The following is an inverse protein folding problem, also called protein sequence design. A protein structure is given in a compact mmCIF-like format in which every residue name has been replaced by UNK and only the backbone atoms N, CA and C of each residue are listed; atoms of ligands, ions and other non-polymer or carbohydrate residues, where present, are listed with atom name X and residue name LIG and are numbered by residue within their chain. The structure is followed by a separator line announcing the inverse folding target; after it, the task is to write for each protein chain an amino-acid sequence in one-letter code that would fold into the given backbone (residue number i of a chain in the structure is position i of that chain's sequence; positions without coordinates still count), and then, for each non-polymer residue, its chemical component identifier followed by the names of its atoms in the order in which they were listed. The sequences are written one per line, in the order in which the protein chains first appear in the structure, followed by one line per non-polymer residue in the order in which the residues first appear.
data_IF_435965434212
#
_entry.id   IF_435965434212
#
_cell.length_a   1.000
_cell.length_b   1.000
_cell.length_c   1.000
_cell.angle_alpha   90.00
_cell.angle_beta   90.00
_cell.angle_gamma   90.00
#
_symmetry.space_group_name_H-M   'P 1'
#
loop_
_entity.id
_entity.type
_entity.pdbx_description
1 polymer ?
#
# COMPACT_ATOMS: atom_id res chain seq x y z
N UNK A 1 13.74 17.17 -10.61
CA UNK A 1 12.91 17.31 -9.13
C UNK A 1 11.67 17.47 -9.04
N UNK A 2 11.41 16.97 -7.85
CA UNK A 2 9.82 17.50 -7.21
C UNK A 2 9.83 18.50 -6.95
N UNK A 3 8.42 19.20 -7.50
CA UNK A 3 8.21 20.86 -7.12
C UNK A 3 6.81 20.78 -6.02
N UNK A 4 6.74 19.57 -5.59
CA UNK A 4 5.63 19.64 -4.35
C UNK A 4 5.15 18.38 -3.93
N UNK A 5 3.67 18.56 -2.59
CA UNK A 5 3.33 17.30 -2.45
C UNK A 5 1.87 17.51 -2.80
N UNK A 6 1.02 16.60 -2.55
CA UNK A 6 -0.78 16.50 -2.66
C UNK A 6 -0.65 15.93 -1.62
N UNK A 7 -1.62 16.18 -0.28
CA UNK A 7 -1.84 15.29 0.48
C UNK A 7 -3.41 14.62 0.13
N UNK A 8 -3.60 13.59 0.12
CA UNK A 8 -4.59 12.88 -0.33
C UNK A 8 -5.47 12.71 0.74
N UNK A 9 -5.07 12.40 2.20
CA UNK A 9 -6.10 12.33 3.49
C UNK A 9 -7.02 13.06 3.69
N UNK A 10 -7.59 12.82 4.54
CA UNK A 10 -8.95 13.71 5.10
C UNK A 10 -8.75 14.93 5.93
N UNK A 11 -9.83 15.72 5.76
CA UNK A 11 -9.40 17.72 6.18
C UNK A 11 -9.31 17.06 7.44
N UNK A 12 -9.44 16.67 8.37
CA UNK A 12 -9.08 16.77 9.65
C UNK A 12 -7.10 16.34 10.27
N UNK A 13 -6.33 16.17 9.14
CA UNK A 13 -5.24 16.14 9.19
C UNK A 13 -4.62 17.27 8.55
N UNK A 14 -5.33 18.01 7.86
CA UNK A 14 -5.06 19.77 7.07
C UNK A 14 -4.76 20.47 8.43
N UNK A 15 -3.44 21.00 8.16
CA UNK A 15 -2.65 22.29 8.86
C UNK A 15 -3.28 23.86 8.43
N UNK A 16 -3.99 23.66 7.12
CA UNK A 16 -4.55 24.81 6.79
C UNK A 16 -6.02 25.63 8.09
N UNK A 17 -5.60 25.79 8.99
CA UNK A 17 -6.25 26.29 9.86
C UNK A 17 -6.76 27.76 9.38
N UNK A 18 -8.06 28.17 9.35
CA UNK A 18 -8.99 30.05 9.10
C UNK A 18 -7.91 30.63 8.39
N UNK A 19 -7.01 30.67 8.12
CA UNK A 19 -6.18 32.01 7.80
C UNK A 19 -6.62 32.89 6.53
N UNK A 20 -7.63 32.07 5.71
CA UNK A 20 -8.39 32.95 5.30
C UNK A 20 -10.62 32.58 5.50
N UNK A 21 -11.02 33.67 5.74
CA UNK A 21 -11.80 33.65 6.48
C UNK A 21 -13.42 33.54 5.45
N UNK A 22 -12.56 33.01 3.98
CA UNK A 22 -13.43 32.60 2.96
C UNK A 22 -13.99 31.52 2.42
N UNK A 23 -13.21 30.52 3.38
CA UNK A 23 -13.65 28.83 3.24
C UNK A 23 -14.39 28.00 4.63
N UNK A 24 -14.80 29.03 5.61
CA UNK A 24 -15.89 28.56 6.40
C UNK A 24 -17.47 27.62 5.89
N UNK A 25 -17.12 26.65 5.51
CA UNK A 25 -18.19 25.26 4.88
C UNK A 25 -17.93 24.96 4.09
N UNK A 26 -16.77 24.82 3.45
CA UNK A 26 -16.10 23.67 2.51
C UNK A 26 -14.89 22.62 3.22
N UNK A 27 -15.20 21.51 2.78
CA UNK A 27 -14.04 20.82 3.67
C UNK A 27 -12.96 21.10 2.52
N UNK A 28 -12.18 21.79 3.22
CA UNK A 28 -10.86 22.32 2.69
C UNK A 28 -9.70 20.88 1.97
N UNK A 29 -10.26 20.25 1.24
CA UNK A 29 -9.49 18.91 0.85
C UNK A 29 -9.48 18.88 -0.84
N UNK A 30 -8.57 17.87 -1.25
CA UNK A 30 -8.42 17.79 -2.84
C UNK A 30 -9.66 17.00 -3.58
N UNK A 31 -10.88 17.11 -2.80
CA UNK A 31 -12.05 15.86 -3.60
C UNK A 31 -12.68 17.35 -4.12
N UNK A 32 -13.16 18.45 -3.43
CA UNK A 32 -13.85 19.53 -3.75
C UNK A 32 -12.98 20.42 -4.76
N UNK A 33 -11.83 20.18 -4.44
CA UNK A 33 -10.99 21.32 -5.58
C UNK A 33 -11.30 20.45 -6.72
N UNK A 34 -10.95 19.31 -6.97
CA UNK A 34 -11.47 18.24 -8.18
C UNK A 34 -12.27 18.35 -8.85
N UNK A 35 -13.99 18.45 -7.61
CA UNK A 35 -15.01 18.75 -8.47
C UNK A 35 -15.44 17.02 -8.22
N UNK A 36 -15.10 16.32 -8.07
CA UNK A 36 -15.26 14.70 -8.44
C UNK A 36 -16.59 14.81 -8.31
N UNK A 37 -17.40 13.81 -9.59
CA UNK A 37 -18.70 13.97 -9.43
C UNK A 37 -19.05 12.82 -8.81
N UNK A 38 -17.76 11.72 -8.76
CA UNK A 38 -17.68 10.30 -7.22
C UNK A 38 -16.36 10.43 -6.93
N UNK A 39 -16.45 10.83 -5.60
CA UNK A 39 -15.50 11.39 -4.97
C UNK A 39 -14.69 9.86 -4.14
N UNK A 40 -14.37 9.27 -5.18
CA UNK A 40 -13.52 7.91 -5.29
C UNK A 40 -12.17 8.92 -6.20
N UNK A 41 -10.88 7.35 -5.88
CA UNK A 41 -9.75 7.19 -6.63
C UNK A 41 -8.96 5.85 -6.30
N UNK A 42 -8.13 6.00 -7.34
CA UNK A 42 -7.48 4.27 -7.13
C UNK A 42 -6.31 4.56 -7.52
N UNK A 43 -5.28 4.01 -6.95
CA UNK A 43 -3.95 3.78 -6.92
C UNK A 43 -3.74 2.23 -7.16
N UNK A 44 -2.68 2.44 -9.08
CA UNK A 44 -1.95 1.54 -9.04
C UNK A 44 -0.41 2.03 -8.66
N UNK A 45 0.53 1.44 -8.03
CA UNK A 45 1.65 1.22 -7.94
C UNK A 45 2.64 0.54 -8.62
N UNK A 46 3.46 0.87 -10.02
CA UNK A 46 4.51 0.10 -10.21
C UNK A 46 4.88 -1.02 -10.00
N UNK A 47 5.57 -1.62 -10.90
CA UNK A 47 6.62 -2.17 -10.10
C UNK A 47 8.03 -2.05 -11.14
N UNK A 48 8.97 -1.62 -10.93
CA UNK A 48 10.01 -0.66 -11.94
C UNK A 48 10.71 -1.44 -12.68
N UNK A 49 10.77 -2.42 -11.98
CA UNK A 49 11.45 -3.70 -12.89
C UNK A 49 10.78 -4.00 -14.07
N UNK A 50 9.65 -4.40 -13.90
CA UNK A 50 8.22 -4.62 -14.87
C UNK A 50 8.23 -3.94 -15.96
N UNK A 51 8.76 -2.46 -16.18
CA UNK A 51 8.36 -1.59 -17.27
C UNK A 51 7.42 -0.89 -17.53
N UNK A 52 6.40 -1.16 -16.13
CA UNK A 52 4.95 -0.03 -16.00
C UNK A 52 5.18 1.29 -15.15
N UNK A 53 4.06 2.06 -16.09
CA UNK A 53 4.10 3.64 -15.04
C UNK A 53 3.11 3.22 -14.09
N UNK A 54 3.55 4.27 -12.85
CA UNK A 54 2.57 4.09 -11.70
C UNK A 54 1.25 5.30 -12.51
N UNK A 55 0.19 4.54 -11.81
CA UNK A 55 -1.10 5.48 -11.79
C UNK A 55 -1.82 6.51 -10.50
N UNK A 56 -2.75 7.50 -10.63
CA UNK A 56 -3.59 7.46 -9.96
C UNK A 56 -5.03 7.99 -10.55
N UNK A 57 -6.15 7.19 -10.33
CA UNK A 57 -7.20 7.52 -11.51
C UNK A 57 -8.16 8.22 -10.32
N UNK A 58 -8.65 9.44 -10.78
CA UNK A 58 -9.74 10.33 -10.29
C UNK A 58 -11.29 10.56 -10.46
N UNK A 59 -12.32 9.90 -9.19
CA UNK A 59 -13.68 9.96 -10.39
C UNK A 59 -13.98 8.55 -10.46
N UNK A 60 -13.25 7.19 -10.47
CA UNK A 60 -13.24 6.28 -10.85
C UNK A 60 -12.06 5.08 -9.96
N UNK A 61 -12.33 4.00 -11.07
CA UNK A 61 -11.08 3.27 -10.54
C UNK A 61 -10.88 2.70 -12.02
N UNK A 62 -9.62 1.82 -12.42
CA UNK A 62 -9.15 1.82 -13.38
C UNK A 62 -9.36 -0.05 -13.46
N UNK A 63 -10.26 -0.83 -14.03
CA UNK A 63 -10.50 -2.17 -13.93
C UNK A 63 -9.24 -2.69 -15.10
N UNK A 64 -8.34 -1.97 -15.66
CA UNK A 64 -7.49 -2.52 -16.25
C UNK A 64 -6.10 -3.23 -15.40
N UNK A 65 -6.15 -2.61 -14.37
CA UNK A 65 -4.81 -2.52 -13.50
C UNK A 65 -5.05 -3.51 -12.17
N UNK A 66 -6.28 -4.20 -12.34
CA UNK A 66 -6.49 -4.77 -10.82
C UNK A 66 -7.30 -6.24 -11.74
N UNK A 67 -7.22 -7.18 -10.62
CA UNK A 67 -7.83 -8.74 -11.09
C UNK A 67 -8.33 -8.74 -9.95
N UNK A 68 -10.12 -9.71 -10.28
CA UNK A 68 -10.95 -10.11 -8.62
C UNK A 68 -11.66 -8.94 -8.33
N UNK A 69 -12.45 -9.42 -7.43
CA UNK A 69 -13.52 -7.99 -6.82
C UNK A 69 -12.59 -7.56 -5.74
N UNK A 70 -13.00 -5.82 -5.51
CA UNK A 70 -11.66 -5.14 -3.86
C UNK A 70 -12.84 -5.96 -3.03
N UNK A 71 -11.38 -6.15 -2.52
CA UNK A 71 -11.81 -6.26 -0.61
C UNK A 71 -11.85 -5.23 0.45
N UNK A 72 -13.36 -4.96 0.75
CA UNK A 72 -13.70 -3.48 1.44
C UNK A 72 -13.36 -3.69 2.73
N UNK A 73 -12.92 -2.30 3.29
CA UNK A 73 -12.72 -2.44 4.48
C UNK A 73 -13.23 -0.61 5.13
N UNK A 74 -14.18 -1.13 6.25
CA UNK A 74 -14.51 0.40 6.62
C UNK A 74 -13.59 1.11 7.00
N UNK A 75 -13.63 2.56 6.96
CA UNK A 75 -12.78 2.98 8.20
C UNK A 75 -12.79 3.18 9.38
N UNK A 76 -12.11 3.33 10.27
CA UNK A 76 -11.97 3.30 11.74
C UNK A 76 -11.61 4.52 11.82
N UNK A 77 -11.34 5.17 13.25
CA UNK A 77 -11.29 6.55 14.10
C UNK A 77 -11.72 7.69 13.48
N UNK A 78 -12.72 8.04 13.85
CA UNK A 78 -13.35 9.23 13.01
C UNK A 78 -12.87 10.25 14.07
N UNK A 79 -11.71 11.32 13.86
CA UNK A 79 -11.61 12.33 15.03
C UNK A 79 -12.64 13.74 14.29
N UNK A 80 -11.99 14.73 14.62
CA UNK A 80 -13.25 15.94 14.20
C UNK A 80 -12.04 16.66 13.51
N UNK A 81 -12.26 17.39 12.29
CA UNK A 81 -11.77 18.47 11.06
C UNK A 81 -11.39 19.79 12.65
N UNK A 82 -11.31 20.73 11.69
CA UNK A 82 -10.50 21.73 11.67
C UNK A 82 -11.85 23.10 12.10
N UNK A 83 -13.22 22.22 11.43
CA UNK A 83 -14.43 22.83 11.66
C UNK A 83 -15.05 22.43 12.20
N UNK A 84 -15.11 21.00 13.61
CA UNK A 84 -15.74 20.98 14.15
C UNK A 84 -16.55 19.76 13.66
N UNK A 85 -16.42 19.11 12.76
CA UNK A 85 -17.09 17.84 11.48
C UNK A 85 -16.57 16.82 11.68
N UNK A 86 -17.08 15.35 12.24
CA UNK A 86 -16.69 14.31 12.24
C UNK A 86 -16.24 14.15 11.17
N UNK A 87 -15.38 13.44 10.92
CA UNK A 87 -13.94 13.33 9.56
C UNK A 87 -13.41 12.43 10.22
N UNK A 88 -12.83 11.15 9.30
CA UNK A 88 -11.79 10.22 9.55
C UNK A 88 -10.40 11.21 9.16
N UNK A 89 -9.53 11.04 10.01
CA UNK A 89 -7.64 11.43 9.93
C UNK A 89 -6.86 11.24 8.55
N UNK A 90 -7.10 9.85 8.67
CA UNK A 90 -6.43 9.01 7.97
C UNK A 90 -7.01 7.95 7.09
N UNK A 91 -6.48 7.26 6.11
CA UNK A 91 -7.05 6.28 5.06
C UNK A 91 -7.26 4.91 6.38
N UNK A 92 -7.28 4.71 7.64
CA UNK A 92 -7.19 4.11 8.61
C UNK A 92 -8.12 3.02 8.45
N UNK A 93 -8.04 1.59 8.21
CA UNK A 93 -9.14 0.25 8.45
C UNK A 93 -9.15 -0.51 9.45
N UNK A 94 -9.92 -1.35 9.99
CA UNK A 94 -10.03 -2.52 11.07
C UNK A 94 -8.86 -3.92 9.82
N UNK A 95 -7.80 -3.92 10.52
CA UNK A 95 -7.66 -5.58 10.44
C UNK A 95 -7.97 -6.34 11.37
N UNK A 96 -9.42 -7.03 11.47
CA UNK A 96 -10.21 -7.42 12.15
C UNK A 96 -9.46 -9.13 12.06
N UNK A 97 -9.29 -9.59 12.72
CA UNK A 97 -8.78 -11.03 12.65
C UNK A 97 -7.44 -11.14 11.83
N UNK A 98 -6.40 -10.61 12.16
CA UNK A 98 -4.94 -10.01 11.19
C UNK A 98 -4.22 -11.15 12.03
N UNK A 99 -3.94 -11.79 10.77
CA UNK A 99 -2.94 -13.13 10.91
C UNK A 99 -2.18 -12.89 9.75
N UNK A 100 -0.62 -12.96 9.65
CA UNK A 100 0.67 -13.67 9.21
C UNK A 100 1.07 -15.12 9.21
N UNK A 101 1.52 -15.28 8.15
CA UNK A 101 2.28 -16.41 7.60
C UNK A 101 3.43 -16.29 6.71
N UNK A 102 4.49 -17.03 6.53
CA UNK A 102 5.59 -17.51 5.76
C UNK A 102 6.05 -18.52 5.60
N UNK A 103 5.40 -18.96 4.41
CA UNK A 103 6.19 -20.74 3.71
C UNK A 103 7.66 -20.78 4.45
N UNK A 104 7.90 -22.26 5.14
CA UNK A 104 9.09 -22.44 5.64
C UNK A 104 9.28 -24.15 5.04
N UNK A 105 10.38 -24.51 4.97
CA UNK A 105 11.19 -25.59 5.10
C UNK A 105 10.14 -26.79 5.70
N UNK A 106 9.33 -26.74 7.10
CA UNK A 106 8.85 -27.59 7.94
C UNK A 106 7.23 -26.92 7.45
N UNK A 107 6.88 -26.32 6.44
CA UNK A 107 5.42 -25.94 6.52
C UNK A 107 5.34 -24.27 6.68
N UNK A 108 4.09 -24.00 7.09
CA UNK A 108 4.11 -22.45 6.99
C UNK A 108 4.12 -22.06 8.71
N UNK A 109 5.28 -20.93 8.77
CA UNK A 109 5.01 -20.37 10.32
C UNK A 109 4.54 -18.97 9.99
N UNK A 110 3.34 -18.89 11.03
CA UNK A 110 3.05 -17.42 11.09
C UNK A 110 2.04 -17.36 12.64
N UNK A 111 1.30 -16.32 12.84
CA UNK A 111 1.02 -15.91 14.01
C UNK A 111 -0.48 -15.06 14.04
N UNK A 112 -0.81 -15.11 14.68
CA UNK A 112 -2.31 -13.83 14.84
C UNK A 112 -2.33 -13.31 15.99
N UNK A 113 -2.84 -12.43 15.88
CA UNK A 113 -2.95 -10.87 17.02
C UNK A 113 -4.49 -11.52 17.51
N UNK A 114 -5.20 -12.09 17.77
CA UNK A 114 -6.53 -12.33 18.44
C UNK A 114 -6.64 -10.94 19.03
N UNK A 115 -5.86 -10.42 19.84
CA UNK A 115 -6.27 -9.55 21.46
C UNK A 115 -6.56 -8.22 20.95
N UNK A 116 -6.00 -7.84 19.86
CA UNK A 116 -5.91 -6.11 19.39
C UNK A 116 -6.20 -5.89 18.09
N UNK A 117 -7.39 -6.30 17.70
CA UNK A 117 -7.87 -5.91 16.58
C UNK A 117 -7.01 -4.96 16.00
N UNK A 118 -5.58 -4.92 15.34
CA UNK A 118 -5.29 -3.43 15.12
C UNK A 118 -5.72 -2.87 14.01
N UNK A 119 -5.51 -1.85 13.76
CA UNK A 119 -5.71 -0.48 12.97
C UNK A 119 -4.49 -0.47 11.60
N UNK A 120 -4.51 -0.35 10.25
CA UNK A 120 -3.76 -0.31 9.58
C UNK A 120 -4.33 0.85 8.93
N UNK A 121 -3.12 2.13 8.25
CA UNK A 121 -2.88 2.42 7.15
C UNK A 121 -2.57 2.65 5.76
N UNK A 122 -3.60 2.95 4.83
CA UNK A 122 -3.12 2.38 3.61
C UNK A 122 -2.68 3.98 2.84
N UNK A 123 -0.96 3.83 2.82
CA UNK A 123 -0.25 4.87 3.29
C UNK A 123 0.57 4.86 1.66
N UNK A 124 0.39 5.51 0.54
CA UNK A 124 1.07 5.68 -0.60
C UNK A 124 2.69 6.88 -0.09
N UNK A 125 2.59 7.04 0.59
CA UNK A 125 4.07 7.97 1.23
C UNK A 125 4.93 7.41 2.23
N UNK A 126 4.50 6.23 2.42
CA UNK A 126 5.26 5.21 3.26
C UNK A 126 5.85 3.88 2.55
N UNK A 127 7.30 4.05 2.47
CA UNK A 127 7.61 3.11 1.52
C UNK A 127 7.56 1.49 1.70
N UNK A 128 7.56 1.29 2.93
CA UNK A 128 7.58 -0.08 3.90
C UNK A 128 6.30 -0.64 4.07
N UNK A 129 6.21 -2.17 4.32
CA UNK A 129 5.20 -2.64 5.02
C UNK A 129 5.70 -2.59 6.32
N UNK A 130 4.60 -1.90 7.33
CA UNK A 130 5.31 -1.21 9.09
C UNK A 130 4.53 -2.21 9.58
N UNK A 131 5.07 -3.23 10.68
CA UNK A 131 4.21 -4.16 11.10
C UNK A 131 4.60 -4.43 12.48
N UNK A 132 4.43 -5.02 13.74
CA UNK A 132 4.57 -4.61 14.88
C UNK A 132 5.81 -5.66 15.04
N UNK A 133 6.59 -5.29 15.91
CA UNK A 133 8.13 -5.57 15.96
C UNK A 133 8.59 -7.00 15.90
N UNK A 134 8.05 -7.70 16.60
CA UNK A 134 7.43 -9.37 17.10
C UNK A 134 7.37 -10.10 15.77
N UNK A 135 6.29 -9.28 15.12
CA UNK A 135 5.71 -10.41 13.88
C UNK A 135 7.24 -9.75 12.79
N UNK A 136 7.70 -8.44 12.76
CA UNK A 136 8.83 -8.17 11.94
C UNK A 136 9.78 -8.90 11.97
N UNK A 137 10.46 -9.29 13.40
CA UNK A 137 11.54 -9.90 13.73
C UNK A 137 11.18 -11.74 13.58
N UNK A 138 9.86 -11.92 13.65
CA UNK A 138 9.61 -13.56 13.19
C UNK A 138 9.79 -13.75 11.99
N UNK A 139 9.15 -12.75 10.60
CA UNK A 139 9.61 -13.22 9.41
C UNK A 139 10.97 -12.79 9.12
N UNK A 140 11.35 -11.92 9.31
CA UNK A 140 13.03 -11.70 9.11
C UNK A 140 13.98 -13.08 9.61
N UNK A 141 13.75 -13.45 10.71
CA UNK A 141 14.60 -14.70 11.00
C UNK A 141 13.94 -15.95 9.86
N UNK A 142 12.61 -16.18 9.71
CA UNK A 142 12.09 -17.26 8.86
C UNK A 142 12.98 -17.28 7.52
N UNK A 143 12.77 -15.49 6.82
CA UNK A 143 13.51 -15.19 5.43
C UNK A 143 14.96 -15.50 5.28
N UNK A 144 15.27 -15.68 6.52
CA UNK A 144 17.17 -16.13 7.00
C UNK A 144 17.57 -14.57 6.71
N UNK A 145 17.30 -13.40 7.09
CA UNK A 145 17.66 -11.80 6.86
C UNK A 145 19.80 -11.54 7.84
N UNK A 146 20.28 -11.50 7.23
CA UNK A 146 21.48 -11.11 8.41
C UNK A 146 21.66 -10.02 8.13
N UNK A 147 22.19 -9.45 9.68
CA UNK A 147 22.96 -7.83 8.89
C UNK A 147 24.71 -7.87 8.47
N UNK A 148 24.70 -7.32 7.64
CA UNK A 148 25.33 -6.84 6.72
C UNK A 148 26.36 -5.89 7.25
N UNK A 149 27.89 -5.87 7.52
CA UNK A 149 28.69 -5.47 7.93
C UNK A 149 29.99 -4.51 7.64
N UNK A 150 29.41 -4.56 5.96
CA UNK A 150 29.94 -3.72 4.83
C UNK A 150 29.83 -2.17 5.67
N UNK A 151 30.90 -1.67 5.79
CA UNK A 151 30.94 -0.24 5.89
C UNK A 151 29.62 0.79 5.09
N UNK A 152 29.68 0.25 3.52
CA UNK A 152 28.91 0.69 2.49
C UNK A 152 27.48 0.46 2.57
N UNK A 153 27.10 -0.78 3.47
CA UNK A 153 26.04 -1.11 3.86
C UNK A 153 24.81 -1.04 4.83
N UNK A 154 26.16 -1.58 6.20
CA UNK A 154 25.45 -1.79 7.32
C UNK A 154 23.78 -1.87 7.79
N UNK A 155 23.39 -2.74 7.29
CA UNK A 155 22.13 -2.73 7.57
C UNK A 155 21.63 -3.92 7.21
N UNK A 156 20.12 -4.41 7.94
CA UNK A 156 19.59 -5.98 7.72
C UNK A 156 19.49 -6.09 6.06
N UNK A 157 19.80 -7.66 5.61
CA UNK A 157 19.99 -8.37 4.19
C UNK A 157 19.28 -8.94 4.04
N UNK A 158 18.67 -9.22 2.50
CA UNK A 158 18.12 -10.45 2.19
C UNK A 158 18.64 -10.69 0.60
N UNK A 159 18.72 -11.86 0.36
CA UNK A 159 19.11 -11.99 -1.20
C UNK A 159 18.51 -11.87 -2.20
N UNK A 160 19.33 -11.18 -3.33
CA UNK A 160 17.96 -10.46 -3.93
C UNK A 160 17.75 -11.42 -5.27
N UNK A 161 16.89 -12.55 -4.96
CA UNK A 161 16.46 -13.72 -5.62
C UNK A 161 15.10 -13.99 -4.98
N UNK A 162 14.47 -14.11 -6.08
CA UNK A 162 12.94 -14.27 -6.65
C UNK A 162 12.21 -15.42 -5.98
N UNK A 163 13.35 -15.81 -5.47
CA UNK A 163 13.19 -17.45 -4.50
C UNK A 163 12.86 -17.36 -2.84
N UNK A 164 12.60 -15.77 -2.10
CA UNK A 164 12.13 -15.99 -0.94
C UNK A 164 10.44 -16.57 -0.83
N UNK A 165 9.98 -16.74 -0.04
CA UNK A 165 8.60 -17.47 0.34
C UNK A 165 7.97 -16.17 0.40
N UNK A 166 6.58 -16.06 -0.46
CA UNK A 166 5.70 -14.59 0.07
C UNK A 166 5.05 -14.60 1.33
N UNK A 167 5.14 -13.71 1.49
CA UNK A 167 4.50 -12.91 2.75
C UNK A 167 3.20 -12.57 2.83
N UNK A 168 2.25 -13.51 3.46
CA UNK A 168 0.52 -13.68 3.21
C UNK A 168 0.15 -12.97 4.98
N UNK A 169 -0.40 -11.69 4.44
CA UNK A 169 -1.27 -11.34 5.62
C UNK A 169 -2.50 -11.71 5.41
N UNK A 170 -3.43 -12.52 6.77
CA UNK A 170 -4.73 -12.10 6.68
C UNK A 170 -5.59 -11.60 7.96
N UNK A 171 -6.42 -11.03 6.99
CA UNK A 171 -7.66 -9.74 7.60
C UNK A 171 -8.92 -10.28 7.08
N UNK A 172 -9.93 -10.37 7.79
CA UNK A 172 -11.38 -10.83 8.17
C UNK A 172 -11.44 -12.24 7.25
N UNK A 173 -10.79 -12.93 7.41
CA UNK A 173 -10.72 -14.30 6.14
C UNK A 173 -10.25 -14.31 5.24
N UNK A 174 -9.61 -13.01 4.65
CA UNK A 174 -8.88 -12.98 3.36
C UNK A 174 -7.42 -12.51 3.92
N UNK A 175 -6.98 -13.69 2.32
CA UNK A 175 -5.55 -14.04 2.27
C UNK A 175 -4.79 -12.97 1.46
N UNK A 176 -4.17 -12.28 1.64
CA UNK A 176 -3.04 -11.56 1.04
C UNK A 176 -1.90 -11.80 0.84
N UNK A 177 -1.49 -12.63 -0.33
CA UNK A 177 -0.11 -12.88 -0.62
C UNK A 177 0.55 -11.80 -1.37
N UNK A 178 2.30 -11.64 -0.81
CA UNK A 178 2.91 -10.59 -1.22
C UNK A 178 4.09 -11.17 -1.59
N UNK A 179 4.67 -11.40 -3.02
CA UNK A 179 5.26 -12.04 -3.29
C UNK A 179 6.91 -11.24 -2.93
N UNK A 180 7.99 -12.15 -3.04
CA UNK A 180 9.31 -11.43 -2.79
C UNK A 180 9.81 -10.21 -3.68
N UNK A 181 9.36 -10.04 -4.73
CA UNK A 181 9.64 -8.93 -5.50
C UNK A 181 9.16 -7.62 -5.31
N UNK A 182 7.89 -7.61 -4.43
CA UNK A 182 7.76 -6.49 -3.72
C UNK A 182 8.13 -6.33 -1.79
N UNK A 183 8.76 -7.09 -0.91
CA UNK A 183 9.28 -6.84 -0.15
C UNK A 183 10.95 -6.67 -0.66
N UNK A 184 11.09 -7.14 -1.36
CA UNK A 184 13.10 -6.99 -1.43
C UNK A 184 13.17 -5.79 -2.15
N UNK A 185 14.24 -5.07 -1.59
CA UNK A 185 14.58 -4.00 -2.30
C UNK A 185 16.19 -3.72 -3.08
N UNK A 186 16.25 -3.71 -3.52
CA UNK A 186 17.60 -4.00 -3.83
C UNK A 186 18.44 -2.74 -3.79
N UNK A 187 19.62 -2.77 -2.80
CA UNK A 187 20.70 -2.13 -1.55
C UNK A 187 22.17 -1.82 -2.91
N UNK A 188 22.38 -2.89 -3.26
CA UNK A 188 23.90 -2.97 -3.95
C UNK A 188 24.36 -4.18 -4.31
N UNK A 189 25.55 -3.91 -4.85
CA UNK A 189 26.20 -5.45 -5.22
C UNK A 189 27.88 -5.17 -4.41
N UNK A 190 28.21 -6.22 -3.91
CA UNK A 190 29.49 -6.75 -3.05
C UNK A 190 30.48 -6.44 -4.45
N UNK A 191 31.87 -6.45 -3.52
CA UNK A 191 32.79 -6.65 -4.44
C UNK A 191 32.93 -7.78 -4.49
N UNK A 192 32.59 -9.04 -4.06
CA UNK A 192 32.23 -10.29 -4.65
C UNK A 192 31.18 -10.21 -5.68
N UNK A 193 30.69 -9.19 -6.44
CA UNK A 193 29.92 -9.74 -6.97
C UNK A 193 28.25 -10.10 -6.66
N UNK A 194 28.10 -10.04 -5.65
CA UNK A 194 26.62 -10.51 -5.00
C UNK A 194 25.32 -9.32 -5.00
N UNK A 195 24.49 -9.17 -5.44
CA UNK A 195 23.80 -8.62 -5.37
C UNK A 195 23.14 -9.19 -3.78
N UNK A 196 22.89 -7.62 -2.99
CA UNK A 196 22.38 -7.57 -1.74
C UNK A 196 20.70 -6.54 -1.59
N UNK A 197 19.61 -6.97 -1.09
CA UNK A 197 18.55 -6.44 -0.82
C UNK A 197 18.54 -6.34 0.33
N UNK A 198 17.88 -4.81 0.72
CA UNK A 198 17.25 -5.21 2.63
C UNK A 198 15.88 -5.27 2.12
N UNK A 199 15.21 -5.62 3.22
CA UNK A 199 13.49 -5.95 3.71
C UNK A 199 13.09 -4.56 3.27
N UNK A 200 12.13 -4.48 2.99
CA UNK A 200 10.73 -3.50 2.61
C UNK A 200 9.67 -3.72 3.94
N UNK A 201 10.54 -4.13 4.68
CA UNK A 201 9.43 -4.22 6.00
C UNK A 201 10.45 -3.49 7.05
N UNK A 202 9.16 -2.91 7.66
CA UNK A 202 9.71 -1.64 8.80
C UNK A 202 8.99 -1.99 10.14
N UNK A 203 9.31 -1.89 11.61
CA UNK A 203 8.85 -1.79 13.15
C UNK A 203 7.62 -0.99 12.87
N UNK A 204 6.48 -1.30 13.22
CA UNK A 204 6.04 0.06 13.84
C UNK A 204 6.14 0.45 15.72
N UNK A 205 5.48 1.18 15.88
CA UNK A 205 6.09 1.90 17.11
C UNK A 205 5.17 2.22 18.12
N UNK A 206 5.44 2.58 19.67
CA UNK A 206 4.05 3.42 19.70
C UNK A 206 3.58 4.82 19.09
N UNK A 207 4.00 5.51 18.94
CA UNK A 207 4.12 6.51 17.52
C UNK A 207 4.27 6.34 16.12
N UNK A 208 3.87 5.49 16.02
CA UNK A 208 3.89 4.65 14.60
C UNK A 208 2.63 3.14 14.34
N UNK A 209 1.54 3.45 14.03
CA UNK A 209 0.70 2.29 13.67
C UNK A 209 1.25 1.42 12.61
N UNK A 210 0.31 0.26 12.20
CA UNK A 210 0.37 -0.24 11.17
C UNK A 210 0.30 0.36 10.14
N UNK A 211 1.58 0.02 9.05
CA UNK A 211 1.16 1.03 8.14
C UNK A 211 1.65 0.27 6.88
N UNK A 212 0.91 0.01 6.29
CA UNK A 212 0.34 -0.45 4.70
C UNK A 212 1.13 0.18 3.60
N UNK A 213 2.53 0.61 3.36
CA UNK A 213 2.94 1.55 2.01
C UNK A 213 3.11 0.74 1.08
N UNK A 214 3.96 1.04 0.23
CA UNK A 214 4.35 0.57 -1.33
C UNK A 214 4.85 -0.76 -1.32
N UNK A 215 5.88 -1.28 -0.07
CA UNK A 215 5.78 -3.12 -0.29
C UNK A 215 4.52 -4.07 -0.61
N UNK A 216 3.31 -3.39 0.42
CA UNK A 216 1.95 -4.15 0.32
C UNK A 216 1.20 -3.42 -1.21
N UNK A 217 0.73 -1.69 -1.67
CA UNK A 217 0.01 -1.44 -2.17
C UNK A 217 0.75 -1.21 -3.59
N UNK A 218 1.91 -2.03 -4.21
CA UNK A 218 2.32 -2.51 -5.18
C UNK A 218 1.63 -3.87 -5.92
N UNK A 219 1.57 -4.76 -4.80
CA UNK A 219 0.95 -6.13 -4.97
C UNK A 219 -0.06 -5.84 -5.32
N UNK A 220 -1.16 -4.77 -5.00
CA UNK A 220 -2.56 -4.87 -4.61
C UNK A 220 -2.68 -3.21 -4.96
N UNK A 221 -4.09 -3.05 -6.20
CA UNK A 221 -4.26 -1.91 -6.64
C UNK A 221 -5.26 -1.40 -5.46
N UNK A 222 -5.13 -0.05 -4.74
CA UNK A 222 -5.63 0.06 -3.79
C UNK A 222 -7.31 0.87 -4.32
N UNK A 223 -8.44 1.16 -3.77
CA UNK A 223 -9.37 1.69 -3.74
C UNK A 223 -10.18 2.52 -2.55
N UNK A 224 -10.11 4.20 -2.44
CA UNK A 224 -10.22 4.87 -1.83
C UNK A 224 -12.01 5.28 -2.10
N UNK A 225 -12.40 4.99 -1.42
CA UNK A 225 -14.04 5.45 -1.63
C UNK A 225 -14.49 6.33 -0.38
N UNK A 226 -14.00 7.08 -0.50
CA UNK A 226 -14.46 8.35 0.67
C UNK A 226 -16.00 9.05 0.75
N UNK A 227 -17.04 8.79 -0.30
CA UNK A 227 -18.27 8.49 -0.09
C UNK A 227 -18.84 7.53 1.24
N UNK A 228 -17.94 6.40 0.89
CA UNK A 228 -18.85 5.26 2.04
C UNK A 228 -17.92 5.30 2.96
N UNK A 229 -16.65 5.79 3.07
CA UNK A 229 -15.78 5.73 4.13
C UNK A 229 -15.31 4.52 3.88
N UNK A 230 -14.46 4.25 2.78
CA UNK A 230 -13.87 2.62 2.81
C UNK A 230 -12.97 2.59 2.49
N UNK A 231 -11.58 1.60 2.30
CA UNK A 231 -10.83 0.96 1.45
C UNK A 231 -10.86 0.05 0.96
N UNK A 232 -10.28 -0.50 -0.13
CA UNK A 232 -10.56 -1.43 -0.64
C UNK A 232 -8.79 -2.19 -1.37
N UNK A 233 -9.10 -3.21 -1.66
CA UNK A 233 -7.59 -3.85 -2.21
C UNK A 233 -8.40 -5.04 -3.13
N UNK A 234 -7.56 -5.15 -4.57
CA UNK A 234 -7.55 -6.44 -5.15
C UNK A 234 -6.16 -6.63 -6.17
N UNK A 235 -5.91 -7.64 -6.29
CA UNK A 235 -4.87 -8.09 -7.03
C UNK A 235 -4.34 -7.33 -7.78
N UNK A 236 -3.36 -6.48 -7.97
CA UNK A 236 -2.59 -5.40 -9.00
C UNK A 236 -2.33 -6.64 -10.19
N UNK A 237 -2.41 -6.39 -11.71
CA UNK A 237 -1.78 -6.65 -12.61
C UNK A 237 -0.84 -5.78 -13.19
N UNK A 238 -0.04 -6.55 -13.28
CA UNK A 238 1.41 -6.02 -13.87
C UNK A 238 1.61 -6.93 -15.12
N UNK A 239 2.48 -6.46 -15.81
CA UNK A 239 2.79 -6.72 -17.20
C UNK A 239 3.48 -8.62 -16.85
N UNK A 240 4.23 -8.80 -16.10
CA UNK A 240 5.37 -9.63 -15.96
C UNK A 240 4.80 -10.84 -14.88
N UNK A 241 3.37 -9.89 -13.93
CA UNK A 241 3.53 -11.04 -12.89
C UNK A 241 2.45 -12.53 -13.63
N UNK A 242 3.11 -13.50 -13.33
CA UNK A 242 2.69 -15.19 -14.05
C UNK A 242 1.87 -15.11 -12.89
N UNK A 243 0.59 -14.56 -13.43
CA UNK A 243 -0.84 -15.20 -13.24
C UNK A 243 -0.40 -16.71 -11.99
N UNK A 244 -0.22 -16.68 -10.78
CA UNK A 244 -0.50 -17.97 -10.11
C UNK A 244 -1.92 -18.46 -10.11
N UNK A 245 -2.36 -19.04 -11.03
CA UNK A 245 -3.60 -19.26 -10.96
C UNK A 245 -3.75 -20.84 -9.28
N UNK A 246 -4.65 -20.04 -8.41
CA UNK A 246 -4.89 -20.65 -7.43
C UNK A 246 -6.14 -21.38 -7.64
N UNK A 247 -5.41 -22.96 -8.70
CA UNK A 247 -6.35 -23.58 -9.10
C UNK A 247 -7.05 -24.59 -7.24
N UNK A 248 -8.13 -24.14 -6.84
CA UNK A 248 -8.83 -24.51 -5.58
C UNK A 248 -9.86 -24.98 -6.38
N UNK A 249 -9.81 -26.58 -6.13
CA UNK A 249 -11.18 -26.81 -7.05
C UNK A 249 -12.52 -26.92 -5.89
N UNK A 250 -12.99 -26.04 -6.77
CA UNK A 250 -14.68 -25.96 -5.78
C UNK A 250 -15.66 -27.34 -6.55
N UNK A 251 -15.78 -28.09 -5.96
CA UNK A 251 -16.98 -29.18 -6.23
C UNK A 251 -18.24 -28.32 -5.17
N UNK A 252 -19.38 -27.78 -5.49
CA UNK A 252 -20.66 -27.33 -5.24
C UNK A 252 -21.47 -27.16 -5.64
N UNK A 253 -22.06 -26.75 -6.55
CA UNK A 253 -23.68 -26.58 -7.49
C UNK A 253 -24.59 -26.61 -6.17
N UNK A 254 -24.82 -25.02 -6.03
CA UNK A 254 -26.29 -25.08 -5.74
C UNK A 254 -26.55 -23.88 -6.38
N UNK A 255 -27.49 -23.38 -6.82
CA UNK A 255 -28.13 -22.59 -7.84
C UNK A 255 -29.27 -21.63 -7.06
N UNK A 256 -28.84 -19.78 -7.41
CA UNK A 256 -30.43 -19.49 -6.89
C UNK A 256 -30.27 -17.98 -7.82
N UNK A 257 -30.82 -18.22 -8.87
CA UNK A 257 -31.13 -16.95 -10.14
C UNK A 257 -31.50 -16.11 -9.27
N UNK A 258 -31.00 -14.58 -9.52
CA UNK A 258 -31.96 -13.50 -9.87
C UNK A 258 -30.87 -12.65 -10.30
N UNK A 259 -31.28 -12.03 -11.64
CA UNK A 259 -30.94 -10.83 -12.42
C UNK A 259 -31.34 -9.52 -12.08
N UNK A 260 -30.27 -8.39 -12.52
CA UNK A 260 -30.54 -7.01 -12.67
C UNK A 260 -29.87 -6.81 -13.59
N UNK A 261 -30.43 -5.67 -14.60
CA UNK A 261 -29.02 -5.27 -15.54
C UNK A 261 -28.13 -4.37 -15.78
N UNK A 262 -26.73 -3.92 -14.92
CA UNK A 262 -26.10 -3.06 -15.18
C UNK A 262 -25.87 -2.65 -16.37
N UNK A 263 -26.23 -1.42 -16.53
CA UNK A 263 -25.85 -0.85 -18.00
C UNK A 263 -24.69 -0.04 -17.82
N UNK A 264 -23.90 -0.43 -18.45
CA UNK A 264 -22.16 0.33 -18.82
C UNK A 264 -22.50 2.01 -19.41
N UNK A 265 -22.29 3.30 -18.47
CA UNK A 265 -21.70 4.67 -19.49
C UNK A 265 -20.79 3.91 -20.44
N UNK A 266 -20.82 4.55 -21.91
CA UNK A 266 -20.20 4.67 -22.67
C UNK A 266 -19.99 5.82 -22.76
N UNK A 267 -18.60 6.59 -22.29
CA UNK A 267 -18.46 7.49 -21.95
C UNK A 267 -16.62 7.69 -22.31
N UNK A 268 -16.03 8.42 -23.82
CA UNK A 268 -14.66 8.56 -23.81
C UNK A 268 -14.57 9.45 -23.14
N UNK A 269 -13.19 9.19 -22.02
CA UNK A 269 -12.44 10.39 -21.62
C UNK A 269 -11.35 9.78 -21.84
N UNK A 270 -11.15 11.35 -22.71
CA UNK A 270 -9.69 11.58 -22.40
C UNK A 270 -9.14 11.86 -21.41
N UNK A 271 -7.99 10.55 -21.22
CA UNK A 271 -6.77 10.94 -20.11
C UNK A 271 -5.75 11.56 -20.56
N UNK A 272 -5.57 12.69 -19.37
CA UNK A 272 -4.33 13.33 -20.06
C UNK A 272 -3.12 12.43 -19.63
N UNK A 273 -2.57 11.91 -20.38
CA UNK A 273 -1.13 11.03 -19.82
C UNK A 273 -0.13 12.50 -19.32
N UNK A 274 0.66 12.35 -18.50
CA UNK A 274 1.61 12.77 -17.67
C UNK A 274 2.70 12.33 -18.14
N UNK A 275 3.26 12.14 -19.56
CA UNK A 275 4.40 11.98 -19.35
C UNK A 275 5.65 12.88 -18.48
N UNK A 276 6.58 11.97 -18.06
CA UNK A 276 7.61 11.91 -17.72
C UNK A 276 8.94 11.62 -18.63
N UNK A 277 9.66 12.41 -19.09
CA UNK A 277 10.69 12.16 -20.32
C UNK A 277 11.98 11.72 -19.25
N UNK A 278 12.55 10.28 -20.47
CA UNK A 278 13.94 9.48 -20.14
C UNK A 278 14.67 10.59 -20.08
N UNK A 279 15.91 10.49 -19.52
CA UNK A 279 17.11 9.63 -19.24
C UNK A 279 18.35 9.73 -18.41
N UNK A 280 18.75 8.39 -18.30
CA UNK A 280 20.49 8.16 -17.79
C UNK A 280 21.06 8.76 -16.59
N UNK A 281 21.14 7.30 -16.20
CA UNK A 281 22.33 7.16 -15.07
C UNK A 281 23.58 8.31 -14.54
N UNK A 282 23.14 7.77 -13.34
CA UNK A 282 24.27 7.95 -12.19
C UNK A 282 23.47 7.41 -10.63
N UNK A 283 24.10 6.20 -10.23
CA UNK A 283 23.90 6.10 -8.96
C UNK A 283 24.80 6.85 -8.40
N UNK A 284 23.91 7.66 -7.20
CA UNK A 284 24.50 8.59 -6.47
C UNK A 284 23.68 7.87 -5.22
N UNK A 285 24.25 7.27 -3.76
CA UNK A 285 23.87 6.69 -2.31
C UNK A 285 23.54 8.22 -2.00
N UNK A 286 22.56 8.63 -1.47
CA UNK A 286 22.30 9.64 -0.73
C UNK A 286 21.65 9.48 0.69
N UNK A 287 22.44 9.72 0.98
CA UNK A 287 22.36 9.03 2.73
C UNK A 287 21.14 9.33 3.29
N UNK A 288 19.88 8.45 3.71
CA UNK A 288 18.83 8.83 4.33
C UNK A 288 19.14 9.81 5.90
N UNK A 289 19.68 11.07 5.73
CA UNK A 289 19.44 11.86 6.72
C UNK A 289 18.91 13.29 6.59
N UNK A 290 17.19 13.12 6.42
CA UNK A 290 16.66 14.60 6.29
C UNK A 290 15.03 14.71 5.96
N UNK A 291 14.44 13.05 7.36
CA UNK A 291 12.99 13.65 7.09
C UNK A 291 12.27 12.94 8.65
N UNK A 292 13.41 13.77 9.92
CA UNK A 292 13.57 13.01 10.94
C UNK A 292 13.24 14.92 12.35
N UNK A 293 13.30 15.44 11.56
CA UNK A 293 13.23 16.63 12.56
C UNK A 293 11.87 17.64 12.12
N UNK A 294 11.00 17.43 11.46
CA UNK A 294 9.83 17.74 11.09
C UNK A 294 8.63 17.53 12.19
N UNK A 295 8.21 16.65 13.34
CA UNK A 295 7.02 16.27 14.14
C UNK A 295 7.53 16.39 15.61
N UNK A 296 8.30 17.22 16.16
CA UNK A 296 8.66 17.42 17.33
C UNK A 296 8.65 19.15 17.68
N UNK A 297 7.55 20.04 17.44
CA UNK A 297 7.40 20.73 18.09
C UNK A 297 5.76 21.44 18.22
#
# INVERSE_FOLDING_TARGET
QQQGLLGLAFSALSSLSNTVGYYAGYECNWFDALKLTNPVFGFYLSNYNDGDDGEVTFGGYDATKYSGEPVWFPLVNTTTDIHGIPSPGWWTFSTKGWSWSVSSVNGSIGGSLFEENPRAIADTGTSYLILPQDVLNSILTILGATFDNDPEVQAIVLPCNNTLPPIVLSFNGTDFSIPTEFYTIFAGTTTAGQNICVPGLGAASESIPLIFGDTFLRAYYSFYDKKNLRVGFAQAVHPTSVATTATGTVTGVSSATKSSPYIAPTGSVTGILVSSATKSSTAAVFILYLVFSVLLN
#
